data_IF_571260509618
#
_entry.id   IF_571260509618
#
_cell.length_a   1.000
_cell.length_b   1.000
_cell.length_c   1.000
_cell.angle_alpha   90.00
_cell.angle_beta   90.00
_cell.angle_gamma   90.00
#
_symmetry.space_group_name_H-M   'P 1'
#
loop_
_entity.id
_entity.type
_entity.pdbx_description
1 polymer ?
#
# COMPACT_ATOMS: atom_id res chain seq x y z
N UNK A 1 64.26 -95.46 -9.89
CA UNK A 1 64.10 -94.79 -11.22
C UNK A 1 63.16 -94.04 -10.94
N UNK A 2 63.20 -92.70 -10.82
CA UNK A 2 63.51 -91.56 -11.59
C UNK A 2 62.54 -90.89 -11.62
N UNK A 3 62.42 -89.30 -11.40
CA UNK A 3 61.77 -88.07 -12.18
C UNK A 3 60.43 -88.06 -11.58
N UNK A 4 59.83 -86.44 -11.39
CA UNK A 4 59.93 -85.51 -11.05
C UNK A 4 58.65 -84.79 -10.45
N UNK A 5 59.19 -83.93 -9.44
CA UNK A 5 58.31 -82.44 -9.13
C UNK A 5 57.02 -81.88 -10.19
N UNK A 6 56.13 -81.78 -9.33
CA UNK A 6 55.30 -80.66 -9.68
C UNK A 6 54.15 -80.20 -8.71
N UNK A 7 54.53 -79.44 -8.20
CA UNK A 7 53.60 -78.00 -7.41
C UNK A 7 52.78 -77.72 -8.33
N UNK A 8 51.33 -77.56 -7.85
CA UNK A 8 50.55 -76.41 -8.58
C UNK A 8 49.25 -76.53 -7.21
N UNK A 9 49.25 -75.42 -6.69
CA UNK A 9 48.27 -75.03 -5.94
C UNK A 9 46.94 -74.21 -6.81
N UNK A 10 45.97 -74.89 -7.02
CA UNK A 10 44.86 -73.80 -7.45
C UNK A 10 44.48 -73.02 -6.15
N UNK A 11 44.86 -71.65 -6.62
CA UNK A 11 43.94 -70.58 -6.42
C UNK A 11 43.16 -70.49 -7.05
N UNK A 12 41.93 -70.47 -6.64
CA UNK A 12 40.71 -69.79 -7.19
C UNK A 12 40.67 -68.20 -6.91
N UNK A 13 41.39 -67.19 -7.92
CA UNK A 13 40.90 -65.96 -7.98
C UNK A 13 39.34 -66.07 -8.26
N UNK A 14 38.79 -65.23 -7.41
CA UNK A 14 37.49 -64.73 -7.60
C UNK A 14 37.54 -63.84 -8.01
N UNK A 15 37.24 -63.64 -9.36
CA UNK A 15 37.09 -61.99 -10.22
C UNK A 15 35.95 -61.37 -9.60
N UNK A 16 35.73 -60.89 -8.41
CA UNK A 16 35.12 -59.80 -7.85
C UNK A 16 34.72 -58.58 -8.78
N UNK A 17 34.72 -58.63 -9.89
CA UNK A 17 34.08 -57.55 -10.75
C UNK A 17 33.48 -56.38 -9.82
N UNK A 18 33.86 -55.51 -8.58
CA UNK A 18 32.87 -54.92 -8.20
C UNK A 18 33.02 -53.40 -9.75
N UNK A 19 31.75 -53.90 -10.02
CA UNK A 19 30.93 -52.28 -10.92
C UNK A 19 30.86 -51.54 -9.69
N UNK A 20 31.87 -51.26 -9.00
CA UNK A 20 31.69 -49.96 -8.89
C UNK A 20 31.23 -48.57 -9.80
N UNK A 21 29.57 -48.14 -9.67
CA UNK A 21 29.23 -47.14 -9.97
C UNK A 21 30.10 -46.18 -9.95
N UNK A 22 30.61 -45.65 -10.70
CA UNK A 22 31.15 -44.40 -10.23
C UNK A 22 30.21 -43.47 -9.69
N UNK A 23 29.84 -43.47 -8.50
CA UNK A 23 29.25 -42.39 -7.91
C UNK A 23 29.64 -41.35 -7.83
N UNK A 24 29.48 -40.46 -8.82
CA UNK A 24 30.03 -39.15 -9.49
C UNK A 24 29.09 -38.29 -8.63
N UNK A 25 29.85 -38.10 -6.95
CA UNK A 25 29.04 -36.82 -5.97
C UNK A 25 28.74 -35.72 -6.87
N UNK A 26 27.82 -35.80 -6.99
CA UNK A 26 27.27 -34.79 -8.37
C UNK A 26 27.76 -33.77 -6.93
N UNK A 27 28.29 -32.34 -7.61
CA UNK A 27 27.64 -31.07 -6.73
C UNK A 27 26.46 -30.63 -6.63
N UNK A 28 25.61 -30.97 -6.00
CA UNK A 28 24.71 -30.27 -5.36
C UNK A 28 24.48 -28.64 -4.45
N UNK A 29 25.56 -27.75 -4.88
CA UNK A 29 25.68 -26.90 -4.41
C UNK A 29 25.37 -26.23 -5.54
N UNK A 30 25.42 -24.19 -5.64
CA UNK A 30 25.56 -23.89 -5.89
C UNK A 30 25.41 -23.47 -7.77
N UNK A 31 24.81 -23.56 -8.33
CA UNK A 31 25.00 -24.08 -9.95
C UNK A 31 24.30 -22.68 -10.72
N UNK A 32 24.85 -22.74 -12.07
CA UNK A 32 24.15 -21.81 -13.04
C UNK A 32 23.83 -22.75 -14.82
N UNK A 33 22.72 -22.34 -14.87
CA UNK A 33 22.17 -23.28 -16.16
C UNK A 33 22.05 -22.30 -17.52
N UNK A 34 23.08 -22.03 -18.42
CA UNK A 34 23.59 -21.44 -19.15
C UNK A 34 23.27 -22.33 -20.65
N UNK A 35 22.41 -23.25 -20.16
CA UNK A 35 21.88 -24.75 -21.88
C UNK A 35 21.51 -25.17 -21.05
N UNK A 36 20.09 -26.15 -22.07
CA UNK A 36 19.38 -27.25 -21.75
C UNK A 36 20.00 -28.26 -20.65
N UNK A 37 21.38 -29.12 -21.22
CA UNK A 37 22.47 -29.83 -20.97
C UNK A 37 22.39 -29.69 -18.99
N UNK A 38 23.11 -28.34 -18.90
CA UNK A 38 23.12 -27.78 -17.34
C UNK A 38 22.24 -28.60 -16.66
N UNK A 39 20.65 -28.02 -17.15
CA UNK A 39 19.05 -28.40 -16.66
C UNK A 39 19.46 -29.93 -16.71
N UNK A 40 19.38 -30.29 -17.37
CA UNK A 40 19.73 -32.26 -17.43
C UNK A 40 20.66 -32.51 -16.62
N UNK A 41 21.85 -32.21 -16.51
CA UNK A 41 22.67 -32.88 -15.48
C UNK A 41 21.84 -32.23 -14.25
N UNK A 42 21.77 -31.43 -13.89
CA UNK A 42 21.29 -30.93 -12.76
C UNK A 42 20.12 -31.65 -12.13
N UNK A 43 18.99 -31.66 -13.01
CA UNK A 43 17.68 -32.55 -12.61
C UNK A 43 18.11 -34.10 -12.28
N UNK A 44 19.07 -34.46 -13.30
CA UNK A 44 19.15 -36.23 -12.92
C UNK A 44 20.29 -36.42 -11.62
N UNK A 45 20.91 -35.24 -11.25
CA UNK A 45 22.05 -35.90 -10.33
C UNK A 45 21.25 -34.97 -8.73
N UNK A 46 20.56 -34.04 -9.11
CA UNK A 46 20.12 -33.35 -7.95
C UNK A 46 18.52 -33.38 -7.26
N UNK A 47 18.14 -34.00 -6.23
CA UNK A 47 16.60 -33.71 -5.57
C UNK A 47 16.64 -32.63 -4.97
N UNK A 48 18.05 -32.23 -4.29
CA UNK A 48 17.75 -30.89 -3.28
C UNK A 48 19.13 -30.20 -3.50
N UNK A 49 19.25 -28.65 -3.97
CA UNK A 49 20.54 -27.90 -4.23
C UNK A 49 20.92 -27.12 -3.14
N UNK A 50 21.68 -27.63 -2.31
CA UNK A 50 22.32 -26.18 -1.49
C UNK A 50 22.86 -24.91 -1.33
N UNK A 51 22.34 -24.64 -2.55
CA UNK A 51 22.29 -23.21 -3.20
C UNK A 51 21.82 -22.60 -4.40
N UNK A 52 22.41 -21.14 -4.63
CA UNK A 52 21.47 -20.51 -6.08
C UNK A 52 21.68 -21.30 -7.29
N UNK A 53 20.69 -21.33 -7.81
CA UNK A 53 20.15 -22.27 -9.56
C UNK A 53 19.86 -21.02 -9.93
N UNK A 54 20.74 -20.37 -10.41
CA UNK A 54 20.71 -19.27 -11.60
C UNK A 54 20.43 -19.71 -12.80
N UNK A 55 19.78 -19.04 -13.66
CA UNK A 55 18.77 -19.08 -14.79
C UNK A 55 19.74 -17.73 -16.07
N UNK A 56 20.19 -18.61 -17.26
CA UNK A 56 21.19 -18.18 -18.10
C UNK A 56 22.37 -17.23 -18.22
N UNK A 57 22.89 -16.13 -18.73
CA UNK A 57 22.75 -16.23 -20.24
C UNK A 57 22.69 -17.31 -21.02
N UNK A 58 21.58 -17.03 -22.03
CA UNK A 58 21.77 -17.94 -23.51
C UNK A 58 22.61 -17.46 -24.20
N UNK A 59 22.73 -18.61 -25.03
CA UNK A 59 23.78 -18.51 -26.39
C UNK A 59 22.45 -18.82 -27.77
N UNK A 60 22.78 -18.12 -28.39
CA UNK A 60 21.87 -18.35 -30.19
C UNK A 60 20.89 -17.69 -30.02
N UNK A 61 20.09 -18.01 -31.25
CA UNK A 61 18.91 -17.02 -31.56
C UNK A 61 17.74 -17.56 -31.09
N UNK A 62 17.58 -19.14 -30.78
CA UNK A 62 16.27 -19.89 -30.76
C UNK A 62 15.89 -19.77 -29.21
N UNK A 63 14.48 -19.57 -29.25
CA UNK A 63 13.74 -19.57 -27.58
C UNK A 63 14.78 -21.20 -27.13
N UNK A 64 15.09 -20.86 -25.62
CA UNK A 64 15.48 -21.72 -24.89
C UNK A 64 14.75 -22.42 -24.08
N UNK A 65 14.02 -23.90 -23.73
CA UNK A 65 13.37 -24.02 -22.66
C UNK A 65 13.80 -24.86 -21.67
N UNK A 66 13.76 -24.36 -20.57
CA UNK A 66 14.23 -25.08 -19.01
C UNK A 66 13.28 -26.12 -18.70
N UNK A 67 13.71 -27.30 -18.26
CA UNK A 67 13.04 -27.84 -17.44
C UNK A 67 13.90 -28.25 -16.10
N UNK A 68 13.28 -28.29 -15.20
CA UNK A 68 13.91 -28.26 -13.60
C UNK A 68 13.14 -29.70 -12.76
N UNK A 69 12.49 -30.81 -13.96
CA UNK A 69 11.64 -31.56 -13.31
C UNK A 69 12.71 -32.43 -13.00
N UNK A 70 12.41 -32.97 -11.63
CA UNK A 70 13.30 -33.57 -10.85
C UNK A 70 13.99 -33.43 -9.44
N UNK A 71 14.19 -31.73 -9.21
CA UNK A 71 14.40 -30.98 -8.36
C UNK A 71 13.39 -30.73 -7.50
N UNK A 72 13.46 -30.50 -6.19
CA UNK A 72 12.41 -30.52 -5.15
C UNK A 72 12.53 -29.39 -4.43
N UNK A 73 14.27 -28.96 -4.18
CA UNK A 73 14.15 -27.94 -3.13
C UNK A 73 15.32 -27.36 -3.75
N UNK A 74 15.46 -26.12 -3.63
CA UNK A 74 16.61 -25.15 -3.74
C UNK A 74 16.78 -24.21 -2.39
N UNK A 75 17.44 -24.40 -1.91
CA UNK A 75 17.71 -23.79 -0.47
C UNK A 75 19.10 -22.69 -0.63
N UNK A 76 18.27 -21.85 -1.71
CA UNK A 76 18.95 -20.59 -2.35
C UNK A 76 17.78 -19.72 -3.10
N UNK A 77 18.46 -19.29 -3.78
CA UNK A 77 17.66 -18.12 -4.75
C UNK A 77 17.59 -19.19 -6.28
N UNK A 78 16.74 -19.83 -6.50
CA UNK A 78 15.96 -19.58 -7.98
C UNK A 78 16.00 -18.13 -9.03
N UNK A 79 16.72 -17.94 -9.81
CA UNK A 79 16.55 -16.73 -10.32
C UNK A 79 17.39 -16.30 -11.70
N UNK A 80 17.96 -15.01 -12.24
CA UNK A 80 18.34 -14.59 -12.94
C UNK A 80 19.69 -14.32 -12.61
N UNK A 81 21.06 -14.71 -13.36
CA UNK A 81 22.52 -14.76 -13.13
C UNK A 81 22.85 -13.01 -13.08
N UNK A 82 23.20 -12.62 -12.24
CA UNK A 82 23.18 -10.80 -12.10
C UNK A 82 24.42 -9.93 -12.50
N UNK A 83 25.53 -10.87 -12.64
CA UNK A 83 26.94 -10.21 -13.61
C UNK A 83 26.55 -10.04 -14.95
N UNK A 84 25.62 -10.19 -15.54
CA UNK A 84 25.86 -9.55 -16.96
C UNK A 84 25.13 -9.55 -17.93
N UNK A 85 24.52 -7.99 -16.72
CA UNK A 85 23.77 -7.04 -17.32
C UNK A 85 24.00 -6.56 -19.02
N UNK A 86 24.79 -6.47 -19.48
CA UNK A 86 25.49 -6.45 -20.79
C UNK A 86 24.81 -7.13 -21.92
N UNK A 87 24.85 -8.91 -21.37
CA UNK A 87 24.60 -9.56 -22.45
C UNK A 87 22.82 -9.92 -22.59
N UNK A 88 22.17 -9.76 -21.53
CA UNK A 88 20.80 -9.76 -21.43
C UNK A 88 20.47 -8.94 -22.75
N UNK A 89 20.88 -7.83 -23.23
CA UNK A 89 20.43 -7.48 -24.41
C UNK A 89 20.52 -8.11 -26.05
N UNK A 90 21.49 -9.34 -25.48
CA UNK A 90 21.82 -10.32 -27.13
C UNK A 90 20.64 -11.85 -26.47
N UNK A 91 20.72 -12.10 -25.31
CA UNK A 91 19.81 -13.51 -25.05
C UNK A 91 18.84 -13.60 -26.07
N UNK A 92 18.19 -14.98 -26.59
CA UNK A 92 17.46 -15.40 -26.90
C UNK A 92 16.08 -15.00 -25.76
N UNK A 93 14.78 -15.05 -26.65
CA UNK A 93 13.87 -15.74 -25.20
C UNK A 93 13.88 -17.04 -24.75
N UNK A 94 13.13 -17.01 -23.15
CA UNK A 94 13.23 -18.93 -22.68
C UNK A 94 12.08 -18.77 -21.94
N UNK A 95 12.24 -20.31 -21.28
CA UNK A 95 10.92 -20.69 -20.49
C UNK A 95 11.58 -21.55 -19.46
N UNK A 96 10.85 -21.22 -18.72
CA UNK A 96 11.33 -22.35 -17.20
C UNK A 96 10.44 -22.95 -16.33
N UNK A 97 10.28 -23.83 -16.60
CA UNK A 97 9.76 -25.14 -16.05
C UNK A 97 9.73 -25.81 -15.26
N UNK A 98 9.23 -26.49 -13.74
CA UNK A 98 9.57 -27.35 -13.03
C UNK A 98 7.77 -27.54 -11.84
N UNK A 99 7.59 -29.20 -12.38
CA UNK A 99 6.30 -29.81 -11.64
C UNK A 99 6.91 -30.37 -9.98
N UNK A 100 8.13 -30.03 -10.23
CA UNK A 100 8.73 -31.16 -8.85
C UNK A 100 9.07 -30.26 -7.50
N UNK A 101 9.76 -28.88 -8.14
CA UNK A 101 10.24 -28.35 -7.29
C UNK A 101 9.16 -27.48 -6.16
N UNK A 102 9.07 -27.99 -4.89
CA UNK A 102 8.37 -27.75 -3.99
C UNK A 102 8.69 -26.48 -3.15
N UNK A 103 9.68 -26.40 -2.46
CA UNK A 103 10.53 -25.40 -1.84
C UNK A 103 11.73 -24.61 -2.39
N UNK A 104 11.69 -23.08 -2.21
CA UNK A 104 13.13 -22.74 -2.55
C UNK A 104 13.40 -21.37 -1.36
N UNK A 105 14.14 -21.10 -1.08
CA UNK A 105 14.82 -19.84 -0.34
C UNK A 105 14.45 -18.68 -0.95
N UNK A 106 14.50 -18.13 -2.07
CA UNK A 106 13.84 -16.82 -2.68
C UNK A 106 13.83 -17.09 -4.03
N UNK A 107 12.54 -17.09 -5.10
CA UNK A 107 12.43 -16.57 -6.66
C UNK A 107 12.41 -14.98 -6.77
N UNK A 108 13.52 -15.11 -7.79
CA UNK A 108 13.72 -14.06 -8.42
C UNK A 108 14.09 -13.95 -9.63
N UNK A 109 13.10 -13.05 -10.48
CA UNK A 109 13.13 -12.74 -12.44
C UNK A 109 12.83 -10.92 -12.57
N UNK A 110 13.30 -10.17 -13.33
CA UNK A 110 12.71 -9.22 -13.41
C UNK A 110 13.09 -7.78 -12.37
N UNK A 111 14.21 -8.12 -11.91
CA UNK A 111 15.11 -7.21 -11.04
C UNK A 111 15.89 -6.45 -12.25
N UNK A 112 16.67 -7.49 -13.30
CA UNK A 112 16.82 -6.95 -14.70
C UNK A 112 15.71 -7.33 -15.57
N UNK A 113 16.62 -6.37 -16.56
CA UNK A 113 15.40 -6.79 -18.16
C UNK A 113 16.02 -8.22 -18.42
N UNK A 114 14.53 -8.89 -18.56
CA UNK A 114 14.67 -10.16 -18.69
C UNK A 114 14.20 -10.98 -19.58
N UNK A 115 14.41 -12.17 -20.41
CA UNK A 115 13.91 -12.19 -21.59
C UNK A 115 12.92 -14.13 -21.58
N UNK A 116 12.73 -14.26 -20.18
CA UNK A 116 11.91 -14.85 -19.70
C UNK A 116 10.21 -14.68 -20.36
N UNK A 117 10.14 -15.62 -20.78
CA UNK A 117 8.36 -15.72 -21.75
C UNK A 117 7.32 -16.30 -20.43
N UNK A 118 8.03 -17.76 -20.40
CA UNK A 118 6.71 -18.53 -19.67
C UNK A 118 7.81 -18.76 -18.00
N UNK A 119 6.94 -18.76 -16.80
CA UNK A 119 7.20 -19.09 -15.51
C UNK A 119 6.13 -20.27 -15.11
N UNK A 120 7.01 -21.08 -15.00
CA UNK A 120 6.04 -22.38 -14.14
C UNK A 120 6.52 -23.31 -13.18
N UNK A 121 6.08 -23.01 -12.21
CA UNK A 121 6.71 -23.91 -10.44
C UNK A 121 4.99 -24.07 -10.34
N UNK A 122 4.27 -24.88 -10.94
CA UNK A 122 2.74 -25.18 -10.53
C UNK A 122 3.11 -26.22 -9.11
N UNK A 123 4.10 -26.92 -8.85
CA UNK A 123 4.31 -27.25 -7.39
C UNK A 123 4.96 -26.36 -6.63
N UNK A 124 5.64 -25.66 -6.34
CA UNK A 124 6.29 -24.51 -5.64
C UNK A 124 4.76 -24.18 -4.65
N UNK A 125 5.53 -24.66 -3.27
CA UNK A 125 4.43 -24.47 -2.49
C UNK A 125 4.56 -23.01 -1.31
N UNK A 126 6.34 -23.65 -0.82
CA UNK A 126 6.72 -22.33 0.00
C UNK A 126 7.76 -21.82 -0.87
N UNK A 127 8.08 -20.18 -0.07
CA UNK A 127 9.00 -19.65 -0.75
C UNK A 127 10.14 -19.13 0.85
N UNK A 128 10.92 -19.56 1.58
CA UNK A 128 11.59 -19.00 3.07
C UNK A 128 11.01 -17.58 2.98
N UNK A 129 12.02 -16.86 1.69
CA UNK A 129 12.04 -15.60 2.09
C UNK A 129 11.05 -14.99 1.01
N UNK A 130 11.66 -14.60 -0.26
CA UNK A 130 10.87 -14.00 -0.82
C UNK A 130 10.37 -14.56 -2.34
N UNK A 131 9.04 -13.87 -2.66
CA UNK A 131 9.00 -13.98 -4.28
C UNK A 131 8.52 -12.96 -4.75
N UNK A 132 9.76 -12.77 -6.21
CA UNK A 132 10.04 -11.32 -6.77
C UNK A 132 9.66 -11.27 -7.91
N UNK A 133 9.13 -11.11 -8.88
CA UNK A 133 8.41 -11.02 -10.68
C UNK A 133 8.01 -9.62 -10.45
N UNK A 134 9.48 -8.80 -10.61
CA UNK A 134 9.62 -8.08 -11.22
C UNK A 134 9.16 -6.84 -11.91
N UNK A 135 9.07 -5.62 -12.40
CA UNK A 135 8.97 -4.87 -13.50
C UNK A 135 9.77 -5.41 -14.74
N UNK A 136 10.92 -5.77 -14.94
CA UNK A 136 11.93 -5.57 -15.55
C UNK A 136 11.34 -7.07 -16.19
N UNK A 137 10.96 -8.17 -15.67
CA UNK A 137 10.54 -9.27 -17.02
C UNK A 137 9.08 -8.49 -17.59
N UNK A 138 9.23 -7.40 -18.47
CA UNK A 138 8.23 -7.57 -19.71
C UNK A 138 8.07 -8.27 -20.53
N UNK A 139 9.00 -9.44 -20.75
CA UNK A 139 9.00 -10.40 -21.51
C UNK A 139 7.53 -11.56 -21.27
N UNK A 140 7.58 -11.40 -20.19
CA UNK A 140 7.01 -12.43 -19.40
C UNK A 140 5.34 -12.45 -19.19
N UNK A 141 4.86 -13.26 -20.39
CA UNK A 141 3.45 -13.39 -20.66
C UNK A 141 2.44 -14.62 -20.14
N UNK A 142 3.19 -15.70 -19.23
CA UNK A 142 2.55 -16.47 -18.75
C UNK A 142 3.13 -16.74 -17.16
N UNK A 143 2.40 -16.62 -16.00
CA UNK A 143 3.28 -17.36 -15.10
C UNK A 143 1.73 -18.35 -14.05
N UNK A 144 2.63 -19.26 -13.58
CA UNK A 144 1.87 -20.43 -13.08
C UNK A 144 2.88 -20.65 -11.66
N UNK A 145 1.79 -20.18 -10.67
CA UNK A 145 2.63 -20.54 -9.37
C UNK A 145 1.05 -20.95 -8.46
N UNK A 146 0.60 -21.88 -8.84
CA UNK A 146 -0.99 -22.59 -8.99
C UNK A 146 -0.91 -23.24 -7.08
N UNK A 147 0.25 -23.43 -6.98
CA UNK A 147 0.44 -23.96 -5.30
C UNK A 147 0.83 -23.19 -4.27
N UNK A 148 1.49 -22.11 -5.17
CA UNK A 148 2.17 -21.27 -3.89
C UNK A 148 0.91 -20.68 -2.73
N UNK A 149 1.64 -20.62 -1.62
CA UNK A 149 0.34 -20.04 -0.54
C UNK A 149 1.41 -19.64 0.73
N UNK A 150 2.83 -19.55 0.88
CA UNK A 150 3.65 -19.09 1.54
C UNK A 150 4.98 -18.42 1.16
N UNK A 151 5.08 -17.40 1.46
CA UNK A 151 6.61 -16.39 1.75
C UNK A 151 6.48 -15.55 2.22
N UNK A 152 7.50 -15.07 3.23
CA UNK A 152 7.40 -13.78 3.57
C UNK A 152 7.11 -12.29 3.36
N UNK A 153 7.68 -12.64 1.92
CA UNK A 153 7.14 -11.03 1.13
C UNK A 153 6.77 -11.78 -0.48
N UNK A 154 5.65 -11.61 -1.43
CA UNK A 154 5.77 -11.50 -2.54
C UNK A 154 5.03 -9.54 -3.23
N UNK A 155 6.53 -9.84 -4.24
CA UNK A 155 6.33 -8.85 -5.39
C UNK A 155 6.03 -9.65 -6.06
N UNK A 156 4.91 -9.13 -6.98
CA UNK A 156 4.54 -9.51 -8.70
C UNK A 156 3.86 -8.15 -9.59
N UNK A 157 4.57 -7.46 -10.41
CA UNK A 157 4.41 -6.74 -11.64
C UNK A 157 5.41 -7.02 -12.97
N UNK A 158 4.95 -7.81 -13.83
CA UNK A 158 5.28 -7.42 -14.47
C UNK A 158 4.15 -6.83 -15.96
N UNK A 159 4.67 -6.18 -16.25
CA UNK A 159 3.55 -5.56 -17.40
C UNK A 159 2.66 -6.13 -18.49
N UNK A 160 3.39 -7.06 -18.95
CA UNK A 160 2.65 -7.66 -20.50
C UNK A 160 2.20 -9.19 -19.58
N UNK A 161 1.77 -9.48 -18.56
CA UNK A 161 1.84 -10.91 -17.46
C UNK A 161 0.19 -10.73 -18.24
N UNK A 162 -0.48 -11.84 -19.23
CA UNK A 162 -1.73 -11.65 -19.19
C UNK A 162 -2.02 -12.92 -18.63
N UNK A 163 -1.17 -14.20 -18.25
CA UNK A 163 -1.88 -15.48 -17.57
C UNK A 163 -0.90 -15.14 -15.91
N UNK A 164 -1.84 -15.00 -15.08
CA UNK A 164 -1.34 -15.75 -13.72
C UNK A 164 -2.57 -17.13 -13.31
N UNK A 165 -1.92 -18.13 -13.32
CA UNK A 165 -2.58 -19.12 -12.12
C UNK A 165 -1.88 -19.20 -10.96
N UNK A 166 -2.93 -18.53 -9.98
CA UNK A 166 -2.34 -18.46 -8.64
C UNK A 166 -3.61 -18.99 -7.67
N UNK A 167 -3.88 -19.72 -7.04
CA UNK A 167 -5.10 -20.03 -6.04
C UNK A 167 -5.54 -19.12 -4.84
N UNK A 168 -4.63 -19.09 -3.78
CA UNK A 168 -4.84 -18.09 -2.83
C UNK A 168 -3.25 -17.95 -1.76
N UNK A 169 -3.43 -17.07 -1.25
CA UNK A 169 -2.24 -16.94 0.03
C UNK A 169 -2.78 -17.43 1.42
N UNK A 170 -1.54 -17.88 1.99
CA UNK A 170 -2.00 -18.45 3.38
C UNK A 170 -0.89 -18.23 4.75
N UNK A 171 0.36 -17.30 4.13
CA UNK A 171 1.06 -17.29 4.87
C UNK A 171 2.16 -16.06 4.48
N UNK A 172 1.92 -15.31 4.44
CA UNK A 172 2.40 -13.75 3.61
C UNK A 172 2.57 -13.00 4.70
N UNK A 173 3.80 -11.80 5.14
CA UNK A 173 3.44 -11.08 5.89
C UNK A 173 3.61 -9.81 4.43
N UNK A 174 4.12 -9.27 3.63
CA UNK A 174 4.19 -8.41 3.25
C UNK A 174 4.02 -8.35 1.39
N UNK A 175 3.15 -8.09 1.01
CA UNK A 175 2.95 -8.19 -0.94
C UNK A 175 2.68 -6.57 -1.70
N UNK A 176 3.20 -6.82 -2.61
CA UNK A 176 3.45 -5.63 -3.45
C UNK A 176 3.09 -6.13 -5.15
N UNK A 177 2.13 -5.91 -5.43
CA UNK A 177 1.31 -5.74 -6.72
C UNK A 177 1.67 -4.87 -7.76
N UNK A 178 2.64 -4.75 -9.06
CA UNK A 178 2.73 -3.70 -9.67
C UNK A 178 1.80 -4.06 -10.18
N UNK A 179 2.06 -3.75 -11.93
CA UNK A 179 1.19 -3.47 -13.15
C UNK A 179 1.36 -5.09 -14.05
N UNK A 180 0.28 -5.12 -14.54
CA UNK A 180 -0.17 -6.40 -15.15
C UNK A 180 -0.89 -6.64 -15.96
N UNK A 181 -1.57 -7.45 -16.91
CA UNK A 181 -2.56 -7.37 -18.36
C UNK A 181 -3.27 -8.54 -17.64
N UNK A 182 -3.91 -8.68 -16.20
CA UNK A 182 -4.46 -9.94 -15.96
C UNK A 182 -6.15 -9.49 -15.99
N UNK A 183 -6.74 -10.48 -15.81
CA UNK A 183 -7.90 -10.05 -15.55
C UNK A 183 -8.92 -10.31 -14.30
N UNK A 184 -8.23 -10.29 -13.46
CA UNK A 184 -8.27 -10.26 -11.91
C UNK A 184 -6.95 -10.85 -11.21
N UNK A 185 -6.94 -9.98 -9.63
CA UNK A 185 -6.10 -9.77 -8.75
C UNK A 185 -6.76 -10.55 -7.31
N UNK A 186 -7.91 -11.15 -7.76
CA UNK A 186 -8.54 -11.86 -6.23
C UNK A 186 -7.78 -12.95 -5.49
N UNK A 187 -7.11 -14.13 -6.57
CA UNK A 187 -5.68 -14.71 -5.71
C UNK A 187 -5.18 -14.06 -4.73
N UNK A 188 -4.55 -12.69 -5.29
CA UNK A 188 -3.56 -12.17 -4.43
C UNK A 188 -3.98 -11.44 -3.49
N UNK A 189 -4.95 -10.44 -4.04
CA UNK A 189 -5.57 -9.60 -3.25
C UNK A 189 -6.93 -9.69 -1.59
N UNK A 190 -7.43 -10.91 -2.56
CA UNK A 190 -8.90 -11.46 -1.65
C UNK A 190 -8.20 -12.70 -0.64
N UNK A 191 -7.66 -12.50 0.27
CA UNK A 191 -7.39 -13.48 1.02
C UNK A 191 -7.34 -13.13 2.64
N UNK A 192 -7.84 -14.07 3.63
CA UNK A 192 -8.14 -13.77 4.95
C UNK A 192 -7.03 -13.63 5.90
N UNK A 193 -5.85 -12.98 5.77
CA UNK A 193 -5.22 -12.89 6.25
C UNK A 193 -4.45 -11.44 6.64
N UNK A 194 -3.43 -11.56 7.35
CA UNK A 194 -2.36 -10.23 8.53
C UNK A 194 -1.76 -10.26 8.30
N UNK A 195 -1.20 -8.83 7.35
CA UNK A 195 -0.43 -8.29 6.73
C UNK A 195 0.48 -7.32 7.26
N UNK A 196 1.78 -7.03 7.18
CA UNK A 196 2.36 -5.72 7.97
C UNK A 196 2.05 -4.55 6.47
N UNK A 197 2.13 -4.78 5.41
CA UNK A 197 2.42 -4.39 4.51
C UNK A 197 1.82 -4.84 3.10
N UNK A 198 1.05 -3.84 2.66
CA UNK A 198 0.07 -3.99 1.22
C UNK A 198 0.53 -2.76 0.30
N UNK A 199 1.18 -3.24 -1.14
CA UNK A 199 1.55 -2.25 -2.12
C UNK A 199 0.70 -2.29 -3.92
N UNK A 200 0.07 -1.86 -3.91
CA UNK A 200 -0.44 -1.90 -5.28
C UNK A 200 -0.92 -0.66 -6.18
N UNK A 201 0.39 -0.91 -7.23
CA UNK A 201 0.60 -0.08 -7.96
C UNK A 201 0.19 -0.65 -9.76
N UNK A 202 -0.66 -0.11 -10.00
CA UNK A 202 -1.22 0.12 -11.46
C UNK A 202 -0.45 0.58 -12.74
N UNK A 203 -0.85 0.56 -13.91
CA UNK A 203 -1.99 0.32 -14.07
C UNK A 203 -2.35 -1.39 -14.19
N UNK A 204 -3.60 -1.71 -14.48
CA UNK A 204 -4.67 -2.89 -14.41
C UNK A 204 -5.53 -3.10 -15.43
N UNK A 205 -5.34 -2.30 -16.58
CA UNK A 205 -5.83 -2.25 -18.10
C UNK A 205 -7.53 -3.45 -17.77
N UNK A 206 -7.16 -4.28 -17.27
CA UNK A 206 -8.34 -5.52 -17.59
C UNK A 206 -9.12 -5.70 -16.01
N UNK A 207 -8.68 -5.05 -15.29
CA UNK A 207 -9.62 -4.90 -13.47
C UNK A 207 -10.25 -3.62 -13.83
N UNK A 208 -11.36 -4.40 -13.34
CA UNK A 208 -12.68 -2.82 -13.39
C UNK A 208 -12.61 -2.86 -12.09
N UNK A 209 -12.51 -3.60 -11.22
CA UNK A 209 -12.22 -3.55 -9.40
C UNK A 209 -11.43 -3.90 -8.62
N UNK A 210 -10.28 -3.64 -7.71
CA UNK A 210 -9.58 -4.27 -6.96
C UNK A 210 -10.33 -4.31 -5.54
N UNK A 211 -10.72 -6.03 -5.02
CA UNK A 211 -10.99 -5.95 -3.95
C UNK A 211 -10.17 -6.82 -2.81
N UNK A 212 -9.74 -6.06 -1.59
CA UNK A 212 -9.22 -5.86 -0.33
C UNK A 212 -9.44 -6.99 0.87
N UNK A 213 -9.16 -8.22 0.60
CA UNK A 213 -10.03 -8.80 1.51
C UNK A 213 -9.38 -9.85 2.79
N UNK A 214 -7.83 -8.70 3.15
CA UNK A 214 -7.30 -9.29 4.42
C UNK A 214 -7.88 -8.68 5.95
N UNK A 215 -7.67 -9.26 6.78
CA UNK A 215 -8.16 -9.11 7.92
C UNK A 215 -7.88 -8.32 8.62
N UNK A 216 -6.68 -8.16 8.54
CA UNK A 216 -5.83 -6.85 9.42
C UNK A 216 -4.61 -6.66 8.43
N UNK A 217 -4.26 -5.15 8.31
CA UNK A 217 -3.32 -4.66 7.37
C UNK A 217 -2.80 -3.46 8.27
N UNK A 218 -1.19 -3.36 8.95
CA UNK A 218 -1.06 -2.26 9.09
C UNK A 218 -0.13 -0.77 8.41
N UNK A 219 -0.16 -1.32 6.77
CA UNK A 219 0.08 -0.20 6.05
C UNK A 219 -0.57 -0.64 4.80
N UNK A 220 -1.19 0.26 4.10
CA UNK A 220 -1.70 0.18 2.66
C UNK A 220 -1.25 1.33 2.12
N UNK A 221 -0.66 1.15 0.71
CA UNK A 221 -0.43 1.81 -0.33
C UNK A 221 -1.01 1.63 -1.61
N UNK A 222 -2.21 2.13 -2.22
CA UNK A 222 -2.66 1.76 -3.67
C UNK A 222 -2.21 3.20 -4.54
N UNK A 223 -2.17 2.79 -5.37
CA UNK A 223 -2.13 4.07 -6.37
C UNK A 223 -2.53 3.13 -8.21
N UNK A 224 -3.88 3.47 -8.48
CA UNK A 224 -4.04 2.27 -9.80
C UNK A 224 -4.70 3.09 -11.00
N UNK A 225 -5.35 4.11 -10.56
CA UNK A 225 -6.74 4.52 -11.67
C UNK A 225 -7.96 3.47 -11.47
N UNK A 226 -7.87 2.41 -10.29
CA UNK A 226 -9.19 1.64 -10.52
C UNK A 226 -9.93 2.07 -8.95
N UNK A 227 -11.01 1.44 -9.37
CA UNK A 227 -12.20 1.49 -8.08
C UNK A 227 -11.45 0.44 -7.25
N UNK A 228 -11.69 0.42 -5.93
CA UNK A 228 -11.08 0.09 -4.44
C UNK A 228 -12.64 -0.42 -4.15
N UNK A 229 -12.63 -1.53 -3.75
CA UNK A 229 -13.72 -1.86 -2.51
C UNK A 229 -13.28 -2.62 -1.20
N UNK A 230 -12.95 -2.51 -0.28
CA UNK A 230 -12.80 -2.53 1.25
C UNK A 230 -13.34 -4.04 1.44
N UNK A 231 -12.83 -5.21 2.25
CA UNK A 231 -13.39 -6.42 1.82
C UNK A 231 -13.74 -7.32 0.85
N UNK A 232 -13.40 -8.64 1.26
CA UNK A 232 -13.17 -9.64 0.20
C UNK A 232 -14.48 -10.21 -0.02
N UNK A 233 -14.41 -11.42 -0.63
CA UNK A 233 -15.70 -12.22 -0.67
C UNK A 233 -15.43 -12.89 0.65
N UNK A 234 -14.76 -13.52 1.34
CA UNK A 234 -14.90 -14.32 2.33
C UNK A 234 -15.23 -13.33 3.93
N UNK A 235 -14.08 -12.08 3.64
CA UNK A 235 -14.19 -11.39 4.90
C UNK A 235 -14.93 -10.62 4.99
N UNK A 236 -15.13 -10.73 7.19
CA UNK A 236 -16.52 -10.43 7.64
C UNK A 236 -15.55 -9.34 8.19
N UNK A 237 -14.38 -9.06 9.12
CA UNK A 237 -14.01 -7.83 10.17
C UNK A 237 -12.49 -7.70 8.69
N UNK A 238 -12.49 -6.58 8.83
CA UNK A 238 -11.23 -5.75 8.46
C UNK A 238 -10.76 -4.79 9.78
N UNK A 239 -9.06 -4.73 9.95
CA UNK A 239 -8.35 -3.61 10.30
C UNK A 239 -7.25 -3.38 9.37
N UNK A 240 -7.21 -2.27 9.47
CA UNK A 240 -6.11 -0.90 8.77
C UNK A 240 -5.44 -0.22 9.38
N UNK A 241 -4.22 0.21 9.87
CA UNK A 241 -3.60 1.37 10.58
C UNK A 241 -3.85 2.40 9.76
N UNK A 242 -3.06 2.24 8.46
CA UNK A 242 -2.76 3.09 8.01
C UNK A 242 -3.22 2.99 6.33
N UNK A 243 -4.32 3.86 5.72
CA UNK A 243 -4.81 3.60 4.47
C UNK A 243 -4.33 4.99 3.08
N UNK A 244 -3.07 4.58 2.40
CA UNK A 244 -3.13 5.91 1.70
C UNK A 244 -3.57 5.09 -0.04
N UNK A 245 -4.07 5.87 -0.22
CA UNK A 245 -4.67 6.39 -1.64
C UNK A 245 -4.43 7.08 -2.47
N UNK A 246 -4.31 6.74 -3.82
CA UNK A 246 -3.80 7.86 -4.63
C UNK A 246 -4.10 7.51 -6.13
N UNK A 247 -4.67 8.61 -6.56
CA UNK A 247 -4.92 8.22 -8.42
C UNK A 247 -6.09 6.95 -8.66
N UNK A 248 -7.33 6.72 -7.35
CA UNK A 248 -7.98 6.00 -6.96
C UNK A 248 -9.66 6.80 -7.98
N UNK A 249 -10.32 5.84 -8.82
CA UNK A 249 -11.46 6.40 -9.06
C UNK A 249 -13.03 6.40 -8.04
N UNK A 250 -12.74 5.11 -7.40
CA UNK A 250 -13.73 5.00 -6.19
C UNK A 250 -13.54 3.98 -5.15
N UNK A 251 -14.11 4.56 -4.26
CA UNK A 251 -13.97 3.69 -2.57
C UNK A 251 -14.93 3.29 -1.89
N UNK A 252 -15.11 2.25 -1.86
CA UNK A 252 -16.53 1.26 -1.34
C UNK A 252 -16.04 0.19 -0.25
N UNK A 253 -16.61 -0.38 0.56
CA UNK A 253 -16.80 -1.23 1.31
C UNK A 253 -17.51 -2.37 0.61
N UNK A 254 -17.90 -3.94 0.61
CA UNK A 254 -18.09 -4.90 0.68
C UNK A 254 -19.20 -5.13 1.66
N UNK A 255 -20.59 -5.27 1.41
CA UNK A 255 -21.53 -5.58 2.24
C UNK A 255 -21.65 -6.87 2.98
N UNK A 256 -20.44 -7.66 3.02
CA UNK A 256 -19.94 -8.50 3.75
C UNK A 256 -19.07 -8.36 4.78
N UNK A 257 -18.77 -7.27 4.98
CA UNK A 257 -18.02 -6.73 6.34
C UNK A 257 -19.14 -6.42 7.01
N UNK A 258 -19.27 -6.61 8.44
CA UNK A 258 -19.77 -6.57 9.65
C UNK A 258 -19.01 -5.19 10.38
N UNK A 259 -17.88 -5.27 10.35
CA UNK A 259 -16.90 -4.16 10.93
C UNK A 259 -15.43 -3.98 10.05
N UNK A 260 -15.66 -2.72 9.91
CA UNK A 260 -14.22 -2.33 9.13
C UNK A 260 -13.70 -1.29 10.15
N UNK A 261 -12.52 -1.59 10.64
CA UNK A 261 -12.02 0.00 11.54
C UNK A 261 -10.56 0.51 11.04
N UNK A 262 -10.65 1.72 10.45
CA UNK A 262 -9.48 2.36 9.82
C UNK A 262 -8.72 3.41 11.28
N UNK A 263 -7.25 3.22 11.43
CA UNK A 263 -6.72 4.20 12.09
C UNK A 263 -6.69 5.47 11.54
N UNK A 264 -5.88 5.61 10.39
CA UNK A 264 -5.31 6.52 9.30
C UNK A 264 -5.80 5.94 7.79
N UNK A 265 -6.54 7.10 7.47
CA UNK A 265 -6.38 7.18 5.43
C UNK A 265 -6.31 8.64 5.45
N UNK A 266 -5.15 8.66 3.99
CA UNK A 266 -4.78 9.16 3.71
C UNK A 266 -4.96 9.44 1.96
N UNK A 267 -5.49 10.75 1.44
CA UNK A 267 -6.09 10.81 -0.06
C UNK A 267 -5.23 11.59 -0.39
N UNK A 268 -4.24 11.21 -1.51
CA UNK A 268 -3.14 12.05 -2.27
C UNK A 268 -3.33 11.85 -3.29
N UNK A 269 -2.38 12.83 -3.75
CA UNK A 269 -1.77 12.86 -5.72
C UNK A 269 -3.13 13.30 -6.41
N UNK A 270 -3.07 12.95 -8.04
CA UNK A 270 -4.71 13.51 -8.77
C UNK A 270 -5.74 12.50 -8.04
N UNK A 271 -6.66 13.70 -7.85
CA UNK A 271 -7.97 12.35 -7.06
C UNK A 271 -8.70 13.14 -8.19
N UNK A 272 -9.28 11.96 -8.66
CA UNK A 272 -9.74 11.30 -9.81
C UNK A 272 -11.49 11.32 -8.91
N UNK A 273 -11.61 11.49 -8.08
CA UNK A 273 -12.85 10.91 -6.97
C UNK A 273 -13.84 12.59 -6.80
N UNK A 274 -14.97 12.89 -7.26
CA UNK A 274 -15.45 13.90 -6.87
C UNK A 274 -16.02 14.38 -5.76
N UNK A 275 -16.87 13.12 -5.55
CA UNK A 275 -17.27 12.88 -4.14
C UNK A 275 -16.78 11.25 -3.40
N UNK A 276 -16.54 11.55 -2.07
CA UNK A 276 -15.68 10.66 -1.12
C UNK A 276 -17.31 10.27 -0.01
N UNK A 277 -17.26 9.14 -0.36
CA UNK A 277 -17.94 8.49 1.20
C UNK A 277 -17.07 7.59 2.05
N UNK A 278 -17.12 7.81 3.10
CA UNK A 278 -16.26 7.19 3.84
C UNK A 278 -17.29 6.15 4.73
N UNK A 279 -16.64 4.78 4.06
CA UNK A 279 -17.46 3.59 4.66
C UNK A 279 -16.65 2.83 5.79
N UNK A 280 -16.18 3.76 6.64
CA UNK A 280 -15.86 3.28 8.19
C UNK A 280 -16.67 2.94 9.48
N UNK A 281 -16.71 1.84 10.32
CA UNK A 281 -17.05 1.59 11.30
C UNK A 281 -16.80 2.67 12.71
N UNK A 282 -15.11 3.28 12.30
CA UNK A 282 -14.34 3.98 12.90
C UNK A 282 -13.37 4.55 12.19
N UNK A 283 -12.97 5.64 12.49
CA UNK A 283 -11.56 6.18 11.78
C UNK A 283 -11.13 7.11 12.65
N UNK A 284 -9.73 7.41 12.79
CA UNK A 284 -9.40 8.10 13.78
C UNK A 284 -8.18 9.67 12.95
N UNK A 285 -8.06 9.40 12.15
CA UNK A 285 -7.92 10.51 11.00
C UNK A 285 -8.22 10.35 9.43
N UNK A 286 -8.51 11.42 9.14
CA UNK A 286 -8.61 11.45 7.51
C UNK A 286 -7.66 12.45 7.00
N UNK A 287 -7.00 12.43 6.35
CA UNK A 287 -6.09 13.50 5.67
C UNK A 287 -6.47 13.60 3.72
N UNK A 288 -6.39 14.47 3.67
CA UNK A 288 -6.53 14.79 2.23
C UNK A 288 -6.13 16.02 1.53
N UNK A 289 -4.87 15.60 0.69
CA UNK A 289 -3.93 16.37 0.11
C UNK A 289 -4.35 16.62 -0.97
N UNK A 290 -4.60 17.74 -1.81
CA UNK A 290 -4.89 18.38 -2.79
C UNK A 290 -3.92 19.02 -3.94
N UNK A 291 -3.91 19.05 -4.61
CA UNK A 291 -2.86 19.33 -5.44
C UNK A 291 -3.61 20.21 -6.94
N UNK A 292 -3.42 21.09 -7.40
CA UNK A 292 -3.95 21.48 -8.78
C UNK A 292 -4.37 20.58 -9.71
N UNK A 293 -5.91 20.71 -10.13
CA UNK A 293 -6.22 19.88 -10.79
C UNK A 293 -7.30 18.67 -10.94
N UNK A 294 -7.76 18.93 -9.16
CA UNK A 294 -8.25 17.75 -8.50
C UNK A 294 -9.38 17.77 -7.77
N UNK A 295 -10.65 17.84 -8.54
CA UNK A 295 -11.14 18.33 -7.92
C UNK A 295 -12.86 17.42 -7.12
N UNK A 296 -12.31 17.07 -5.88
CA UNK A 296 -13.26 16.25 -5.06
C UNK A 296 -13.85 17.45 -4.24
N UNK A 297 -15.40 17.15 -4.22
CA UNK A 297 -16.03 18.46 -4.16
C UNK A 297 -16.52 18.42 -2.73
N UNK A 298 -16.93 16.99 -2.77
CA UNK A 298 -17.34 16.98 -1.65
C UNK A 298 -17.11 15.67 -0.29
N UNK A 299 -17.61 15.26 0.65
CA UNK A 299 -16.97 14.15 1.67
C UNK A 299 -18.24 13.66 2.87
N UNK A 300 -18.95 12.49 2.34
CA UNK A 300 -19.84 12.01 3.35
C UNK A 300 -19.48 11.05 4.34
N UNK A 301 -19.46 11.78 5.76
CA UNK A 301 -19.39 10.68 6.89
C UNK A 301 -20.74 10.30 7.26
N UNK A 302 -20.56 8.64 7.57
CA UNK A 302 -21.73 8.02 7.98
C UNK A 302 -22.16 8.32 9.15
N UNK A 303 -23.86 7.95 9.76
CA UNK A 303 -24.31 8.61 10.32
C UNK A 303 -23.52 8.10 12.19
N UNK A 304 -23.30 6.96 11.87
CA UNK A 304 -22.56 6.60 13.05
C UNK A 304 -20.70 6.83 13.41
N UNK A 305 -20.22 8.32 12.46
CA UNK A 305 -19.22 8.66 13.07
C UNK A 305 -19.89 9.54 14.44
N UNK A 306 -20.57 9.98 14.54
CA UNK A 306 -20.62 11.12 15.84
C UNK A 306 -19.84 9.76 16.86
N UNK A 307 -20.25 8.42 17.04
CA UNK A 307 -19.71 7.64 17.91
C UNK A 307 -18.10 6.84 17.92
N UNK A 308 -17.63 8.02 16.73
CA UNK A 308 -16.19 7.10 16.84
C UNK A 308 -15.54 8.00 18.15
N UNK A 309 -14.40 6.69 18.31
CA UNK A 309 -14.14 6.71 19.77
C UNK A 309 -12.30 6.97 19.94
N UNK A 310 -11.83 7.17 18.71
CA UNK A 310 -10.14 7.13 18.68
C UNK A 310 -9.69 8.31 18.76
N UNK A 311 -10.49 9.51 18.38
CA UNK A 311 -9.94 10.57 18.50
C UNK A 311 -10.02 11.45 17.51
N UNK A 312 -10.60 11.78 16.53
CA UNK A 312 -10.46 11.95 14.91
C UNK A 312 -9.99 13.09 14.72
N UNK A 313 -9.17 12.91 13.65
CA UNK A 313 -8.39 14.23 13.33
C UNK A 313 -8.82 14.34 11.90
N UNK A 314 -8.84 15.66 11.24
CA UNK A 314 -9.52 16.33 10.08
C UNK A 314 -7.71 17.16 9.44
N UNK A 315 -7.70 16.56 8.45
CA UNK A 315 -6.83 17.65 7.61
C UNK A 315 -6.94 17.74 6.82
N UNK A 316 -7.07 18.84 6.14
CA UNK A 316 -7.60 19.32 4.48
C UNK A 316 -6.23 20.26 4.26
N UNK A 317 -5.40 19.89 2.89
CA UNK A 317 -4.55 20.51 2.21
C UNK A 317 -4.55 20.71 0.89
N UNK A 318 -4.87 22.07 0.29
CA UNK A 318 -5.52 22.19 -1.12
C UNK A 318 -7.10 21.86 -1.05
N UNK A 319 -7.78 22.12 -2.10
CA UNK A 319 -9.13 21.79 -1.84
C UNK A 319 -9.84 22.86 -2.52
N UNK A 320 -9.63 23.87 -3.18
CA UNK A 320 -10.27 25.01 -3.82
C UNK A 320 -11.82 24.65 -3.90
N UNK A 321 -11.91 23.34 -4.26
CA UNK A 321 -13.30 23.04 -4.96
C UNK A 321 -14.19 22.13 -3.52
N UNK A 322 -13.74 21.93 -2.69
CA UNK A 322 -14.00 21.12 -1.47
C UNK A 322 -15.16 22.35 -0.48
N UNK A 323 -16.10 21.77 -0.68
CA UNK A 323 -16.72 22.45 0.00
C UNK A 323 -17.47 22.06 1.27
N UNK A 324 -17.18 22.70 2.62
CA UNK A 324 -17.01 22.65 3.68
C UNK A 324 -18.23 23.48 4.47
N UNK A 325 -18.97 24.19 3.72
CA UNK A 325 -19.59 25.73 4.03
C UNK A 325 -20.85 25.37 5.11
N UNK A 326 -21.20 23.96 5.28
CA UNK A 326 -22.54 23.38 5.69
C UNK A 326 -22.24 22.14 5.97
N UNK A 327 -22.76 21.31 7.08
CA UNK A 327 -23.22 19.69 7.26
C UNK A 327 -23.99 19.10 6.11
N UNK A 328 -24.56 19.65 5.39
CA UNK A 328 -25.74 19.60 4.90
C UNK A 328 -25.57 19.62 3.53
N UNK A 329 -25.38 18.75 2.35
CA UNK A 329 -25.16 18.44 1.18
C UNK A 329 -26.16 17.73 0.22
N UNK A 330 -26.36 17.53 -0.91
CA UNK A 330 -27.43 16.87 -1.90
C UNK A 330 -26.78 15.59 -2.22
N UNK A 331 -27.93 14.83 -2.02
CA UNK A 331 -27.62 13.04 -2.41
C UNK A 331 -27.79 13.38 -4.48
N UNK A 332 -27.19 12.53 -5.12
CA UNK A 332 -27.69 12.23 -5.94
C UNK A 332 -28.93 12.77 -6.99
N UNK A 333 -30.29 12.70 -5.88
CA UNK A 333 -31.32 12.82 -6.59
C UNK A 333 -31.24 14.88 -5.96
N UNK A 334 -30.41 15.32 -5.66
CA UNK A 334 -30.55 15.98 -5.61
C UNK A 334 -30.89 16.86 -4.20
N UNK A 335 -31.81 16.04 -3.41
CA UNK A 335 -32.33 16.05 -1.93
C UNK A 335 -31.47 16.64 -1.16
N UNK A 336 -31.30 17.65 -0.16
CA UNK A 336 -30.74 17.86 0.63
C UNK A 336 -30.73 16.96 1.72
N UNK A 337 -29.45 16.10 2.44
CA UNK A 337 -29.05 15.18 3.15
C UNK A 337 -28.09 15.69 4.36
N UNK A 338 -28.11 15.47 5.34
CA UNK A 338 -26.79 15.33 6.30
C UNK A 338 -25.17 14.75 5.80
N UNK A 339 -24.49 15.27 5.49
CA UNK A 339 -23.69 14.79 4.86
C UNK A 339 -22.31 14.42 5.50
N UNK A 340 -22.15 15.35 6.62
CA UNK A 340 -20.79 15.61 7.82
C UNK A 340 -21.53 15.74 9.38
N UNK A 341 -20.79 14.34 9.77
CA UNK A 341 -21.33 13.93 11.44
C UNK A 341 -20.52 14.45 12.14
N UNK A 342 -20.20 15.06 12.75
CA UNK A 342 -19.01 15.95 13.63
C UNK A 342 -18.86 14.36 14.49
N UNK A 343 -17.75 13.66 15.04
CA UNK A 343 -17.29 12.65 16.17
C UNK A 343 -17.37 13.66 17.77
N UNK A 344 -17.89 13.17 18.36
CA UNK A 344 -17.82 13.16 19.80
C UNK A 344 -16.48 13.52 20.21
N UNK A 345 -15.30 12.86 20.26
CA UNK A 345 -13.90 12.75 20.70
C UNK A 345 -13.09 13.32 19.01
N UNK A 346 -12.89 14.39 19.30
CA UNK A 346 -12.31 15.78 18.19
C UNK A 346 -10.72 15.44 18.70
N UNK A 347 -9.76 15.10 18.21
CA UNK A 347 -8.53 15.24 18.35
C UNK A 347 -7.30 16.43 17.49
N UNK A 348 -7.74 16.61 16.34
CA UNK A 348 -7.01 17.77 15.16
C UNK A 348 -7.98 18.10 14.06
N UNK A 349 -8.20 19.44 14.16
CA UNK A 349 -8.88 20.13 12.44
C UNK A 349 -7.37 21.05 12.22
N UNK A 350 -7.21 20.80 10.91
CA UNK A 350 -6.43 21.46 10.09
C UNK A 350 -7.09 21.67 8.82
N UNK A 351 -7.42 22.38 8.15
CA UNK A 351 -7.68 23.05 7.05
C UNK A 351 -7.35 23.70 6.42
N UNK A 352 -6.78 23.67 5.10
CA UNK A 352 -6.24 24.84 4.20
C UNK A 352 -6.65 24.72 2.70
N UNK A 353 -7.05 25.64 2.72
CA UNK A 353 -7.61 25.85 1.18
C UNK A 353 -8.56 25.11 0.27
N UNK A 354 -10.14 25.12 1.39
CA UNK A 354 -11.09 24.20 1.30
C UNK A 354 -11.80 25.23 1.20
N UNK A 355 -13.43 25.69 0.92
CA UNK A 355 -14.34 26.67 1.03
C UNK A 355 -14.84 26.17 2.49
N UNK A 356 -15.26 26.92 3.63
CA UNK A 356 -15.13 26.94 4.74
C UNK A 356 -16.54 27.53 5.10
N UNK A 357 -17.35 27.02 5.96
CA UNK A 357 -18.57 27.88 6.62
C UNK A 357 -18.74 27.48 8.30
N UNK A 358 -19.16 28.53 9.20
CA UNK A 358 -19.46 28.50 9.98
C UNK A 358 -20.32 27.36 10.53
N UNK A 359 -21.23 27.43 9.52
CA UNK A 359 -22.26 26.45 9.97
C UNK A 359 -21.75 24.93 9.88
N UNK A 360 -20.84 24.83 9.35
CA UNK A 360 -19.94 23.40 9.10
C UNK A 360 -19.40 22.80 10.27
N UNK A 361 -19.25 24.15 11.31
CA UNK A 361 -19.23 23.24 13.14
C UNK A 361 -20.02 24.00 13.97
N UNK A 362 -21.31 24.04 13.68
CA UNK A 362 -21.90 24.13 14.55
C UNK A 362 -22.47 23.00 15.61
N UNK A 363 -22.46 22.00 15.32
CA UNK A 363 -22.62 21.12 16.50
C UNK A 363 -21.13 20.84 16.90
N UNK A 364 -20.21 20.80 16.17
CA UNK A 364 -18.77 20.76 17.15
C UNK A 364 -18.76 22.21 18.37
N UNK A 365 -18.89 23.08 18.12
CA UNK A 365 -19.08 24.32 18.73
C UNK A 365 -20.18 23.92 20.02
N UNK A 366 -21.15 23.57 19.62
CA UNK A 366 -22.32 23.62 20.26
C UNK A 366 -21.41 22.77 21.62
N UNK A 367 -21.25 20.95 21.12
CA UNK A 367 -20.14 20.43 22.10
C UNK A 367 -19.14 20.80 22.58
N UNK A 368 -18.61 22.02 21.91
CA UNK A 368 -17.20 22.24 23.34
C UNK A 368 -17.84 23.70 24.26
N UNK A 369 -18.59 24.42 23.42
CA UNK A 369 -19.48 25.53 24.70
C UNK A 369 -20.64 24.42 25.55
N UNK A 370 -21.29 23.25 25.37
CA UNK A 370 -22.16 22.43 26.12
C UNK A 370 -20.90 21.99 27.29
N UNK A 371 -21.60 22.60 28.12
CA UNK A 371 -20.77 21.75 29.98
C UNK A 371 -22.23 20.91 30.32
N UNK A 372 -21.13 19.25 30.36
CA UNK A 372 -21.48 18.09 30.81
C UNK A 372 -20.43 17.97 31.43
N UNK A 373 -20.47 17.73 32.80
CA UNK A 373 -18.99 17.12 33.38
C UNK A 373 -18.37 16.01 33.75
N UNK A 374 -19.69 14.91 32.70
CA UNK A 374 -18.87 13.66 32.35
C UNK A 374 -17.82 13.47 31.49
N UNK A 375 -17.62 14.04 30.51
CA UNK A 375 -16.94 14.32 29.38
C UNK A 375 -16.15 15.71 29.20
N UNK A 376 -15.15 16.18 30.06
CA UNK A 376 -14.64 17.28 29.41
C UNK A 376 -13.79 17.11 27.89
N UNK A 377 -14.60 17.92 26.83
CA UNK A 377 -13.92 17.46 25.73
C UNK A 377 -12.39 17.66 25.76
N UNK A 378 -11.91 16.59 25.07
CA UNK A 378 -10.36 16.80 24.88
C UNK A 378 -9.84 17.96 23.66
N UNK A 379 -8.69 18.80 25.31
CA UNK A 379 -8.58 20.03 24.13
C UNK A 379 -7.93 18.93 23.14
N UNK A 380 -7.85 20.16 22.04
CA UNK A 380 -7.53 19.38 20.50
C UNK A 380 -5.92 19.30 20.92
N UNK A 381 -4.90 18.55 19.57
CA UNK A 381 -3.86 18.69 20.17
C UNK A 381 -3.59 20.11 19.10
N UNK A 382 -4.26 20.22 17.53
CA UNK A 382 -4.15 20.64 17.29
C UNK A 382 -5.55 21.68 16.57
N UNK A 383 -5.32 23.21 16.01
CA UNK A 383 -6.62 23.75 15.74
C UNK A 383 -6.21 24.65 14.60
N UNK A 384 -6.28 24.47 13.03
CA UNK A 384 -5.63 25.52 12.14
C UNK A 384 -7.24 25.25 10.84
N UNK A 385 -7.51 26.33 10.94
CA UNK A 385 -8.37 27.07 9.59
C UNK A 385 -7.61 28.14 8.74
N UNK A 386 -7.23 27.92 7.46
CA UNK A 386 -7.04 28.74 6.44
C UNK A 386 -8.23 28.87 5.22
N UNK A 387 -9.05 29.40 5.14
CA UNK A 387 -9.92 29.10 4.15
C UNK A 387 -9.75 29.35 2.90
N UNK A 388 -10.11 28.86 1.84
CA UNK A 388 -10.25 29.20 0.57
C UNK A 388 -10.78 30.60 0.36
N UNK A 389 -9.97 31.40 -0.73
CA UNK A 389 -10.35 32.90 -0.78
C UNK A 389 -12.22 32.85 -1.85
N UNK A 390 -12.67 31.50 -1.56
CA UNK A 390 -14.28 31.28 -1.97
C UNK A 390 -14.95 31.53 -0.77
N UNK A 391 -14.41 31.11 0.39
CA UNK A 391 -15.47 31.43 1.40
C UNK A 391 -15.59 32.57 2.08
N UNK A 392 -16.43 33.27 1.71
CA UNK A 392 -17.25 34.78 1.91
C UNK A 392 -17.76 34.77 3.43
N UNK A 393 -18.12 33.96 4.26
CA UNK A 393 -19.09 34.04 5.52
C UNK A 393 -18.21 33.66 6.46
N UNK A 394 -17.09 33.08 6.26
CA UNK A 394 -16.37 32.47 7.77
C UNK A 394 -15.78 33.12 8.48
N UNK A 395 -15.86 33.23 9.26
CA UNK A 395 -15.02 34.57 10.51
C UNK A 395 -15.20 33.30 11.76
N UNK A 396 -14.12 33.75 12.47
CA UNK A 396 -13.10 33.51 13.08
C UNK A 396 -13.34 33.75 15.28
N UNK A 397 -14.85 34.51 14.98
CA UNK A 397 -15.04 35.11 16.20
C UNK A 397 -15.26 33.58 17.20
N UNK A 398 -16.21 32.66 16.80
CA UNK A 398 -16.76 31.77 18.08
C UNK A 398 -15.42 30.72 18.42
N UNK A 399 -14.35 30.52 17.27
CA UNK A 399 -13.42 29.97 17.36
C UNK A 399 -12.32 30.72 18.38
N UNK A 400 -12.20 31.43 18.83
CA UNK A 400 -11.47 32.49 19.59
C UNK A 400 -11.71 32.89 20.85
N UNK A 401 -13.52 32.41 20.85
CA UNK A 401 -13.90 31.97 22.55
C UNK A 401 -13.78 31.24 22.73
N UNK A 402 -13.92 29.69 21.73
CA UNK A 402 -13.80 28.58 22.47
C UNK A 402 -11.70 28.55 23.36
N UNK A 403 -10.94 29.16 22.02
CA UNK A 403 -9.21 28.95 22.52
C UNK A 403 -9.55 29.79 23.73
N UNK A 404 -9.89 30.97 24.61
CA UNK A 404 -9.83 31.98 25.41
C UNK A 404 -10.84 30.71 26.71
N UNK A 405 -11.61 30.42 26.56
CA UNK A 405 -12.44 28.82 27.03
C UNK A 405 -11.29 27.84 27.28
N UNK A 406 -10.02 28.06 26.85
CA UNK A 406 -8.82 26.63 26.81
C UNK A 406 -9.43 25.44 26.15
N UNK A 407 -10.74 25.44 25.54
CA UNK A 407 -11.92 24.50 24.39
C UNK A 407 -10.51 24.13 23.27
N UNK A 408 -9.87 25.04 22.93
CA UNK A 408 -8.86 25.62 22.00
C UNK A 408 -7.48 25.16 22.55
N UNK A 409 -6.55 24.56 21.76
CA UNK A 409 -5.02 24.95 21.99
C UNK A 409 -4.56 26.80 21.98
N UNK A 410 -3.84 27.33 22.99
CA UNK A 410 -3.80 28.96 22.77
C UNK A 410 -2.17 28.73 22.33
N UNK A 411 -1.32 27.51 21.87
CA UNK A 411 -0.40 28.24 21.79
C UNK A 411 -0.08 28.55 20.20
N UNK A 412 0.45 29.61 20.10
CA UNK A 412 0.49 29.88 18.78
C UNK A 412 1.12 28.88 17.44
N UNK A 413 1.59 28.17 17.48
CA UNK A 413 1.89 26.93 16.57
C UNK A 413 0.65 25.87 16.43
N UNK A 414 0.05 25.71 17.34
CA UNK A 414 -1.03 24.98 17.62
C UNK A 414 -2.26 25.41 17.50
N UNK A 415 -2.68 26.58 17.22
CA UNK A 415 -4.17 27.44 16.93
C UNK A 415 -3.51 28.48 16.21
N UNK A 416 -4.31 28.40 15.01
CA UNK A 416 -4.39 29.66 13.78
C UNK A 416 -6.01 29.69 13.07
N UNK A 417 -6.49 30.61 12.95
CA UNK A 417 -8.00 31.26 12.40
C UNK A 417 -7.69 32.17 11.51
N UNK A 418 -8.07 32.25 10.18
CA UNK A 418 -7.90 33.34 9.39
C UNK A 418 -9.34 33.08 9.09
N UNK A 419 -10.09 35.02 8.77
CA UNK A 419 -11.14 34.85 8.32
C UNK A 419 -11.02 34.67 6.98
N UNK A 420 -12.51 34.75 6.30
CA UNK A 420 -12.11 34.48 4.79
C UNK A 420 -11.76 36.66 4.62
N UNK A 421 -10.80 36.78 3.72
CA UNK A 421 -10.64 37.70 2.85
C UNK A 421 -11.63 38.76 2.64
N UNK A 422 -12.00 39.78 3.52
CA UNK A 422 -12.98 41.19 2.91
C UNK A 422 -12.45 41.33 1.52
N UNK A 423 -12.74 40.83 0.44
CA UNK A 423 -12.53 41.63 -1.64
C UNK A 423 -12.28 43.46 -0.93
N UNK A 424 -10.82 43.76 -0.30
CA UNK A 424 -11.05 44.83 0.24
C UNK A 424 -11.75 46.30 -1.09
N UNK A 425 -13.01 46.48 -0.82
CA UNK A 425 -13.78 47.49 -1.70
C UNK A 425 -14.05 48.51 -0.80
N UNK A 426 -13.99 48.23 0.82
CA UNK A 426 -14.15 49.13 2.01
C UNK A 426 -13.23 50.12 2.35
N UNK A 427 -13.09 51.40 1.75
CA UNK A 427 -12.27 52.58 2.33
C UNK A 427 -11.40 52.06 3.82
N UNK A 428 -10.45 52.46 4.55
CA UNK A 428 -9.81 52.38 5.49
C UNK A 428 -10.71 53.81 6.03
N UNK A 429 -11.67 53.73 6.60
CA UNK A 429 -12.23 54.80 7.66
C UNK A 429 -10.81 54.41 8.66
N UNK A 430 -10.11 55.69 8.69
CA UNK A 430 -9.20 56.06 9.69
C UNK A 430 -10.33 56.11 11.47
N UNK A 431 -10.08 55.56 12.11
CA UNK A 431 -10.70 55.68 13.64
C UNK A 431 -10.25 56.80 13.67
N UNK A 432 -10.42 57.86 14.33
CA UNK A 432 -9.84 58.79 14.88
C UNK A 432 -9.17 58.59 16.14
N UNK A 433 -7.71 58.96 16.59
CA UNK A 433 -7.15 58.28 17.12
C UNK A 433 -7.53 59.54 18.49
N UNK A 434 -8.01 58.79 19.71
CA UNK A 434 -8.74 59.23 20.77
C UNK A 434 -6.95 59.80 21.58
N UNK A 435 -6.71 60.78 21.14
CA UNK A 435 -5.73 61.15 21.91
C UNK A 435 -5.74 61.68 22.98
N UNK A 436 -5.48 61.23 24.48
CA UNK A 436 -5.51 61.09 26.05
C UNK A 436 -5.70 62.82 26.22
N UNK A 437 -6.47 62.67 27.20
CA UNK A 437 -6.76 64.13 27.83
C UNK A 437 -6.11 64.14 29.04
N UNK A 438 -4.86 64.34 28.74
CA UNK A 438 -3.68 63.86 29.85
C UNK A 438 -3.08 65.57 29.75
N UNK A 439 -3.43 66.30 29.17
CA UNK A 439 -2.11 67.90 28.97
C UNK A 439 -3.33 68.79 29.14
N UNK A 440 -4.23 68.96 29.96
CA UNK A 440 -4.41 70.27 30.53
C UNK A 440 -4.92 70.12 32.01
N UNK A 441 -4.12 69.41 33.02
CA UNK A 441 -4.06 69.76 34.51
C UNK A 441 -2.98 69.89 35.25
N UNK A 442 -1.43 69.84 34.41
CA UNK A 442 -0.36 69.90 35.13
C UNK A 442 0.53 71.76 34.55
N UNK A 443 -0.55 72.41 34.11
CA UNK A 443 -0.11 73.84 34.36
C UNK A 443 -0.26 75.03 34.99
N UNK A 444 -0.96 74.65 35.99
CA UNK A 444 -1.63 75.45 37.44
C UNK A 444 -1.13 74.51 38.93
N UNK A 445 0.10 75.08 39.27
CA UNK A 445 0.48 74.49 40.67
C UNK A 445 1.83 74.06 40.80
N UNK A 446 2.37 74.78 40.10
CA UNK A 446 4.74 74.99 40.59
C UNK A 446 4.66 76.52 40.35
N UNK A 447 3.54 77.73 41.12
CA UNK A 447 4.10 77.95 42.02
C UNK A 447 5.95 78.30 41.49
N UNK A 448 5.64 79.88 41.69
CA UNK A 448 6.60 80.65 42.61
C UNK A 448 7.71 79.96 43.15
N UNK A 449 8.84 80.22 42.76
CA UNK A 449 10.05 80.80 43.09
C UNK A 449 10.55 81.86 41.88
#
# INVERSE_FOLDING_TARGET
>A
MSNMLGFSRAVIAVLVVLCCSNAFAANCGSTWITSVADADTLRQNCRVVTGHVGIGPFSGNDTVHINLDGVEVIEGTLGEYPYTQRDYLTQPSYTLSSSSLKKADAVEFGNYDTHIVNLTLSSLTSVNNYVNIGIYAYNLVYLDLTSLHSADSITLGSPNLHTLHHTELRNVTTLAIGPMEINSLDSLSDNELNLDELYISGPFPNVSNIAIGFTSVNYIQISGNSPITLGGSSTKEMSIKQLNLESITDLKRSAKLKTLEVDSMKLSGPIHITHLEIPFDNLRQLQVLQRENNPLKSITLPPKAVNWTGGFGLVITGGPDLNLTSMYGADDQGKRIQTWYWPKNVSLIDISGATVGNTFFDPFVNQQMGLNKDFPPSVLSYFRINPSANSTTFNCTTFRELEGMGRLPSDGYKFACYNSYLVSGAIRVHVPITLSLFGAVLGIYIWMI
#
